data_IF_012993553918
#
_entry.id   IF_012993553918
#
_cell.length_a   1.000
_cell.length_b   1.000
_cell.length_c   1.000
_cell.angle_alpha   90.00
_cell.angle_beta   90.00
_cell.angle_gamma   90.00
#
_symmetry.space_group_name_H-M   'P 1'
#
loop_
_entity.id
_entity.type
_entity.pdbx_description
1 polymer ?
#
# COMPACT_ATOMS: atom_id res chain seq x y z
N UNK A 1 1.86 -29.07 -43.08
CA UNK A 1 2.33 -27.53 -42.63
C UNK A 1 1.82 -27.85 -41.23
N UNK A 2 2.57 -27.51 -40.22
CA UNK A 2 1.86 -27.32 -38.74
C UNK A 2 2.08 -25.86 -38.56
N UNK A 3 1.14 -25.41 -38.33
CA UNK A 3 0.96 -23.63 -37.46
C UNK A 3 1.81 -24.00 -35.81
N UNK A 4 2.77 -23.81 -36.15
CA UNK A 4 3.39 -23.41 -34.82
C UNK A 4 2.79 -22.49 -34.24
N UNK A 5 1.82 -22.64 -32.83
CA UNK A 5 1.73 -21.77 -32.02
C UNK A 5 2.55 -20.85 -31.36
N UNK A 6 2.35 -19.71 -31.66
CA UNK A 6 3.03 -18.61 -30.59
C UNK A 6 3.16 -18.92 -29.14
N UNK A 7 4.58 -19.02 -28.84
CA UNK A 7 4.37 -18.78 -27.39
C UNK A 7 4.82 -17.53 -27.12
N UNK A 8 3.38 -16.48 -26.25
CA UNK A 8 3.29 -15.38 -26.24
C UNK A 8 3.24 -15.62 -24.72
N UNK A 9 4.32 -16.08 -24.19
CA UNK A 9 5.16 -15.81 -22.58
C UNK A 9 5.33 -14.22 -22.72
N UNK A 10 4.43 -13.31 -22.29
CA UNK A 10 4.80 -11.78 -21.97
C UNK A 10 5.33 -11.97 -20.36
N UNK A 11 6.18 -12.15 -20.52
CA UNK A 11 6.64 -12.33 -19.04
C UNK A 11 6.81 -10.63 -18.71
N UNK A 12 5.93 -10.03 -18.56
CA UNK A 12 5.78 -8.55 -18.11
C UNK A 12 7.00 -7.90 -17.47
N UNK A 13 7.30 -7.00 -17.48
CA UNK A 13 8.28 -6.53 -17.22
C UNK A 13 8.20 -5.97 -15.69
N UNK A 14 9.09 -6.91 -14.65
CA UNK A 14 9.03 -6.41 -13.27
C UNK A 14 10.03 -5.44 -13.00
N UNK A 15 9.50 -4.36 -12.75
CA UNK A 15 10.86 -2.83 -12.29
C UNK A 15 11.42 -3.12 -11.15
N UNK A 16 12.61 -3.88 -11.15
CA UNK A 16 13.54 -3.66 -9.81
C UNK A 16 13.98 -2.29 -9.45
N UNK A 17 14.09 -2.34 -8.21
CA UNK A 17 14.36 -0.96 -7.54
C UNK A 17 15.48 -1.75 -6.69
N UNK A 18 16.75 -1.13 -6.35
CA UNK A 18 17.63 -1.56 -5.89
C UNK A 18 18.04 -0.32 -4.39
N UNK A 19 18.09 -1.63 -3.31
CA UNK A 19 18.63 -0.44 -1.94
C UNK A 19 20.08 -0.91 -1.64
N UNK A 20 21.07 0.35 -1.24
CA UNK A 20 22.01 0.05 -0.71
C UNK A 20 21.81 -0.46 0.80
N UNK A 21 21.25 -1.05 1.10
CA UNK A 21 20.60 -1.17 2.54
C UNK A 21 20.87 -2.89 2.25
N UNK A 22 20.85 -3.58 3.62
CA UNK A 22 21.47 -4.68 4.06
C UNK A 22 20.33 -5.90 4.01
N UNK A 23 19.59 -5.15 4.27
CA UNK A 23 18.04 -6.01 4.85
C UNK A 23 16.64 -4.89 4.58
N UNK A 24 15.75 -5.67 4.01
CA UNK A 24 14.50 -4.85 4.44
C UNK A 24 13.33 -5.22 5.80
N UNK A 25 13.43 -4.55 6.51
CA UNK A 25 13.12 -4.79 7.62
C UNK A 25 11.35 -4.25 7.49
N UNK A 26 10.75 -4.53 8.97
CA UNK A 26 9.17 -4.52 8.46
C UNK A 26 8.34 -3.34 8.63
N UNK A 27 9.50 -2.39 9.31
CA UNK A 27 9.59 -0.85 9.15
C UNK A 27 9.78 -0.03 7.66
N UNK A 28 10.52 -0.99 7.08
CA UNK A 28 10.89 -0.01 5.31
C UNK A 28 9.64 -0.85 4.73
N UNK A 29 8.98 -2.08 4.67
CA UNK A 29 8.37 -3.04 4.16
C UNK A 29 7.03 -2.02 4.60
N UNK A 30 6.29 -1.94 5.60
CA UNK A 30 5.17 -1.12 6.38
C UNK A 30 5.36 1.06 6.03
N UNK A 31 5.93 1.18 5.28
CA UNK A 31 6.47 2.42 4.90
C UNK A 31 6.07 2.85 3.42
N UNK A 32 6.57 1.85 2.66
CA UNK A 32 6.94 1.24 1.44
C UNK A 32 5.24 0.83 0.86
N UNK A 33 4.53 0.00 1.53
CA UNK A 33 3.06 -0.40 1.23
C UNK A 33 2.18 1.11 1.66
N UNK A 34 3.03 1.81 2.88
CA UNK A 34 1.62 2.91 3.17
C UNK A 34 1.57 4.15 1.95
N UNK A 35 3.42 4.66 1.84
CA UNK A 35 3.23 5.54 0.46
C UNK A 35 2.69 5.22 -0.37
N UNK A 36 3.08 3.73 -0.74
CA UNK A 36 1.95 3.05 -2.29
C UNK A 36 0.55 3.22 -2.04
N UNK A 37 0.12 3.03 -1.18
CA UNK A 37 -1.36 3.21 -0.88
C UNK A 37 -1.88 4.79 -1.13
N UNK A 38 -1.24 5.57 -0.07
CA UNK A 38 -1.49 7.43 -0.50
C UNK A 38 -1.60 7.42 -2.10
N UNK A 39 -0.34 6.97 -3.02
CA UNK A 39 0.04 7.32 -4.11
C UNK A 39 -0.87 7.01 -5.23
N UNK A 40 -1.87 5.36 -4.55
CA UNK A 40 -2.35 4.57 -5.60
C UNK A 40 -3.82 5.66 -5.60
N UNK A 41 -4.47 5.93 -4.28
CA UNK A 41 -5.53 6.51 -3.86
C UNK A 41 -5.37 8.08 -4.44
N UNK A 42 -4.32 8.67 -4.20
CA UNK A 42 -4.22 10.15 -5.12
C UNK A 42 -4.17 9.84 -6.59
N UNK A 43 -3.66 9.21 -7.14
CA UNK A 43 -3.08 9.14 -8.57
C UNK A 43 -4.48 8.48 -9.23
N UNK A 44 -4.80 7.77 -8.39
CA UNK A 44 -7.00 7.16 -9.36
C UNK A 44 -7.82 8.06 -8.95
N UNK A 45 -7.78 9.38 -8.17
CA UNK A 45 -9.05 10.39 -8.30
C UNK A 45 -9.82 9.66 -6.76
N UNK A 46 -9.25 8.87 -6.34
CA UNK A 46 -10.18 8.31 -5.07
C UNK A 46 -10.00 9.50 -3.74
N UNK A 47 -8.83 10.56 -3.77
CA UNK A 47 -8.69 11.29 -2.55
C UNK A 47 -8.67 12.91 -3.24
N UNK A 48 -8.89 13.92 -2.74
CA UNK A 48 -8.76 15.31 -3.27
C UNK A 48 -7.19 15.35 -3.07
N UNK A 49 -6.58 15.31 -2.57
CA UNK A 49 -5.16 15.23 -2.08
C UNK A 49 -4.77 14.56 -2.31
N UNK A 50 -3.00 14.42 -1.23
CA UNK A 50 -2.24 13.41 -0.86
C UNK A 50 -2.94 13.21 0.78
N UNK A 51 -2.43 12.27 1.02
CA UNK A 51 -2.85 12.17 2.99
C UNK A 51 -2.52 12.38 3.49
N UNK A 52 -1.40 12.69 3.22
CA UNK A 52 -0.89 14.05 4.34
C UNK A 52 -1.40 15.61 5.10
N UNK A 53 -1.84 15.94 3.50
CA UNK A 53 -3.07 17.16 3.62
C UNK A 53 -4.43 17.23 3.98
N UNK A 54 -4.63 16.00 3.59
CA UNK A 54 -6.20 15.44 4.11
C UNK A 54 -6.00 14.83 5.35
N UNK A 55 -5.22 14.89 5.76
CA UNK A 55 -4.74 14.34 8.01
C UNK A 55 -4.81 15.44 7.94
N UNK A 56 -3.72 16.71 7.95
CA UNK A 56 -4.01 18.33 8.32
C UNK A 56 -4.96 18.72 7.98
N UNK A 57 -5.92 18.73 6.88
CA UNK A 57 -7.38 18.81 7.21
C UNK A 57 -8.40 18.56 7.70
N UNK A 58 -8.18 17.46 8.36
CA UNK A 58 -9.08 17.08 9.25
C UNK A 58 -8.70 17.21 10.97
N UNK A 59 -7.51 17.01 10.67
CA UNK A 59 -7.30 18.10 12.11
C UNK A 59 -7.61 19.23 12.98
N UNK A 60 -6.99 19.96 11.67
CA UNK A 60 -7.64 21.31 11.70
C UNK A 60 -8.95 21.83 12.14
N UNK A 61 -9.96 20.72 11.31
CA UNK A 61 -11.30 20.82 11.29
C UNK A 61 -11.85 20.55 12.76
N UNK A 62 -11.17 19.61 13.48
CA UNK A 62 -10.71 19.30 14.67
C UNK A 62 -10.71 20.32 15.97
N UNK A 63 -9.35 20.74 15.88
CA UNK A 63 -8.84 21.77 16.41
C UNK A 63 -9.89 23.05 16.46
N UNK A 64 -10.77 23.91 15.13
CA UNK A 64 -11.33 25.18 15.24
C UNK A 64 -12.51 24.20 15.65
N UNK A 65 -13.04 23.51 15.57
CA UNK A 65 -14.67 22.59 16.41
C UNK A 65 -14.40 22.93 17.98
N UNK A 66 -13.03 22.40 18.26
CA UNK A 66 -13.48 22.38 20.20
C UNK A 66 -12.59 23.96 20.40
N UNK A 67 -12.32 24.54 19.31
CA UNK A 67 -12.19 26.20 19.69
C UNK A 67 -12.87 26.84 19.78
N UNK A 68 -14.13 26.93 18.74
CA UNK A 68 -15.59 27.15 19.03
C UNK A 68 -16.71 26.99 19.65
N UNK A 69 -16.11 25.73 20.45
CA UNK A 69 -16.84 24.83 21.59
C UNK A 69 -16.48 25.84 22.48
N UNK A 70 -15.30 26.42 23.36
CA UNK A 70 -14.81 26.73 24.09
C UNK A 70 -14.97 28.09 24.47
N UNK A 71 -15.26 28.64 22.92
CA UNK A 71 -15.32 29.51 22.83
C UNK A 71 -17.10 30.25 23.25
N UNK A 72 -17.79 29.40 22.61
CA UNK A 72 -19.88 29.32 23.07
C UNK A 72 -19.42 29.23 24.62
N UNK A 73 -18.79 28.68 25.30
CA UNK A 73 -19.30 28.34 26.53
C UNK A 73 -18.59 29.39 27.53
N UNK A 74 -18.36 30.33 26.89
CA UNK A 74 -17.84 32.24 27.57
C UNK A 74 -19.02 32.99 27.87
N UNK A 75 -19.08 33.32 28.60
CA UNK A 75 -20.68 33.31 28.95
C UNK A 75 -20.59 34.77 28.59
N UNK A 76 -20.11 35.64 27.67
CA UNK A 76 -19.86 37.18 27.08
C UNK A 76 -19.57 36.89 25.69
N UNK A 77 -20.38 35.82 24.75
CA UNK A 77 -20.45 36.32 23.16
C UNK A 77 -21.60 36.72 22.92
N UNK A 78 -21.26 38.17 21.73
CA UNK A 78 -22.51 38.49 21.19
C UNK A 78 -23.72 37.99 20.69
N UNK A 79 -24.44 37.90 20.48
CA UNK A 79 -25.92 37.17 19.59
C UNK A 79 -25.02 37.09 18.23
N UNK A 80 -24.77 37.84 17.59
CA UNK A 80 -24.50 37.50 16.32
C UNK A 80 -23.09 37.00 16.02
N UNK A 81 -22.13 36.84 17.38
CA UNK A 81 -21.27 35.44 16.89
C UNK A 81 -21.50 34.49 17.20
N UNK A 82 -22.42 34.53 18.18
CA UNK A 82 -23.01 32.90 18.13
C UNK A 82 -23.46 32.19 17.44
N UNK A 83 -24.36 32.98 16.51
CA UNK A 83 -24.81 32.56 15.60
C UNK A 83 -24.14 32.38 14.39
N UNK A 84 -23.00 33.16 14.34
CA UNK A 84 -21.79 32.56 13.22
C UNK A 84 -20.90 31.29 13.31
N UNK A 85 -20.66 31.59 15.12
CA UNK A 85 -19.79 30.34 15.96
C UNK A 85 -20.33 28.71 15.25
N UNK A 86 -21.86 29.13 15.44
CA UNK A 86 -22.80 27.96 15.22
C UNK A 86 -22.70 27.54 14.16
N UNK A 87 -23.00 28.56 12.97
CA UNK A 87 -22.77 27.76 11.47
C UNK A 87 -22.04 27.48 11.37
N UNK A 88 -20.43 28.03 11.78
CA UNK A 88 -19.27 27.34 11.43
C UNK A 88 -19.61 25.38 12.03
N UNK A 89 -19.78 25.82 13.47
CA UNK A 89 -19.77 24.54 14.02
C UNK A 89 -20.00 23.50 13.40
N UNK A 90 -21.26 23.80 12.31
CA UNK A 90 -22.14 22.77 11.65
C UNK A 90 -21.02 22.11 10.47
N UNK A 91 -20.34 23.55 9.98
CA UNK A 91 -19.68 23.25 8.56
C UNK A 91 -18.40 22.05 9.47
N UNK A 92 -17.92 22.48 10.44
CA UNK A 92 -16.50 21.41 10.70
C UNK A 92 -17.19 20.11 11.24
N UNK A 93 -18.38 20.09 11.45
CA UNK A 93 -19.22 18.46 11.94
C UNK A 93 -19.38 17.77 10.97
N UNK A 94 -20.17 18.32 9.73
CA UNK A 94 -20.19 18.18 8.36
C UNK A 94 -18.50 17.46 7.77
N UNK A 95 -17.91 18.14 7.60
CA UNK A 95 -16.72 18.13 7.24
C UNK A 95 -15.93 17.01 7.71
N UNK A 96 -16.09 16.90 9.22
CA UNK A 96 -15.73 15.92 9.95
C UNK A 96 -16.03 14.49 10.29
N UNK A 97 -17.15 14.63 9.57
CA UNK A 97 -18.07 12.84 9.57
C UNK A 97 -18.45 12.67 8.08
N UNK A 98 -17.54 13.60 6.77
CA UNK A 98 -17.11 13.61 5.57
C UNK A 98 -15.97 12.32 5.75
N UNK A 99 -14.93 12.98 6.04
CA UNK A 99 -13.63 12.07 6.42
C UNK A 99 -13.78 11.40 6.97
N UNK A 100 -14.29 11.17 8.62
CA UNK A 100 -13.75 10.44 9.21
C UNK A 100 -13.67 8.82 9.31
N UNK A 101 -14.86 8.40 8.36
CA UNK A 101 -14.98 7.31 7.83
C UNK A 101 -13.48 6.75 6.95
N UNK A 102 -13.24 7.61 6.17
CA UNK A 102 -12.18 7.70 5.20
C UNK A 102 -10.66 7.38 5.88
N UNK A 103 -10.52 8.60 7.16
CA UNK A 103 -9.60 8.48 7.77
C UNK A 103 -9.72 6.75 8.73
N UNK A 104 -10.54 6.62 9.35
CA UNK A 104 -10.88 5.79 9.82
C UNK A 104 -10.05 4.15 9.23
N UNK A 105 -10.81 4.14 8.25
CA UNK A 105 -10.15 2.99 7.02
C UNK A 105 -8.78 2.67 6.77
N UNK A 106 -8.55 3.90 6.93
CA UNK A 106 -6.72 4.00 6.53
C UNK A 106 -6.16 3.46 7.30
N UNK A 107 -6.55 4.50 8.79
CA UNK A 107 -5.99 3.67 10.11
C UNK A 107 -6.25 2.30 10.63
N UNK A 108 -7.38 1.73 10.32
CA UNK A 108 -7.22 0.85 10.26
C UNK A 108 -6.84 -0.52 9.70
N UNK A 109 -6.60 0.23 8.37
CA UNK A 109 -5.60 -0.44 7.35
C UNK A 109 -4.46 -0.73 7.51
N UNK A 110 -3.81 0.61 8.13
CA UNK A 110 -2.50 0.79 8.56
C UNK A 110 -1.97 -0.31 9.83
N UNK A 111 -2.98 -0.23 10.84
CA UNK A 111 -2.77 -0.95 12.17
C UNK A 111 -2.91 -2.28 11.90
N UNK A 112 -3.65 -2.73 10.99
CA UNK A 112 -3.32 -4.28 10.36
C UNK A 112 -2.43 -4.39 9.51
N UNK A 113 -1.79 -3.64 8.89
CA UNK A 113 -0.06 -4.33 8.10
C UNK A 113 0.58 -4.09 9.45
N UNK A 114 0.31 -3.15 9.97
CA UNK A 114 1.65 -2.91 10.84
C UNK A 114 1.71 -4.89 12.03
N UNK A 115 0.60 -4.70 12.51
CA UNK A 115 0.07 -6.54 13.07
C UNK A 115 0.96 -7.37 12.08
N UNK A 116 0.06 -7.20 11.37
CA UNK A 116 0.74 -8.57 10.46
C UNK A 116 2.56 -8.71 9.92
N UNK A 117 2.98 -7.38 9.70
CA UNK A 117 4.83 -7.72 9.86
C UNK A 117 5.20 -7.70 10.74
N UNK A 118 4.35 -7.13 12.42
CA UNK A 118 4.97 -7.74 13.43
C UNK A 118 5.18 -9.60 13.23
N UNK A 119 3.99 -10.50 13.49
CA UNK A 119 3.64 -11.58 13.19
C UNK A 119 4.63 -12.07 11.98
N UNK A 120 4.91 -11.25 10.86
CA UNK A 120 5.50 -11.86 10.04
C UNK A 120 6.45 -11.11 9.24
N UNK A 121 7.69 -10.89 9.72
CA UNK A 121 8.56 -9.54 9.30
C UNK A 121 8.98 -10.00 8.04
N UNK A 122 9.31 -11.30 7.04
CA UNK A 122 9.40 -11.46 6.17
C UNK A 122 8.47 -11.74 4.65
N UNK A 123 7.84 -10.86 4.90
CA UNK A 123 6.83 -10.54 4.28
C UNK A 123 7.35 -10.59 2.61
N UNK A 124 6.99 -11.77 1.65
CA UNK A 124 7.35 -11.81 0.42
C UNK A 124 6.72 -11.03 -0.57
N UNK A 125 5.49 -10.72 -0.14
CA UNK A 125 4.77 -10.18 -1.75
C UNK A 125 2.97 -9.58 -0.92
N UNK A 126 2.88 -8.30 -1.78
CA UNK A 126 1.92 -7.25 -1.42
C UNK A 126 1.28 -7.09 -2.33
N UNK A 127 0.33 -7.14 -2.71
CA UNK A 127 -1.05 -6.71 -3.42
C UNK A 127 -1.93 -5.87 -2.89
N UNK A 128 -1.50 -4.56 -3.76
CA UNK A 128 -2.59 -3.47 -3.64
C UNK A 128 -3.53 -3.60 -5.11
N UNK A 129 -4.98 -4.00 -4.87
CA UNK A 129 -6.08 -3.68 -6.01
C UNK A 129 -6.69 -2.73 -6.04
N UNK A 130 -7.12 -2.01 -6.76
CA UNK A 130 -8.20 -1.23 -6.84
C UNK A 130 -8.92 -1.39 -7.47
N UNK A 131 -10.42 -1.74 -7.50
CA UNK A 131 -11.75 -1.96 -8.16
C UNK A 131 -13.14 -2.18 -7.38
N UNK A 132 -13.93 -2.68 -7.85
CA UNK A 132 -14.83 -3.20 -6.94
C UNK A 132 -15.23 -3.98 -6.03
N UNK A 133 -14.02 -4.89 -5.97
CA UNK A 133 -13.85 -6.22 -5.34
C UNK A 133 -12.40 -6.97 -5.76
N UNK A 134 -11.79 -7.62 -4.89
CA UNK A 134 -10.38 -8.34 -5.60
C UNK A 134 -10.07 -8.81 -6.73
N UNK A 135 -11.09 -9.59 -7.08
CA UNK A 135 -11.84 -10.75 -8.21
C UNK A 135 -11.62 -9.45 -9.45
N UNK A 136 -12.31 -8.31 -9.39
CA UNK A 136 -12.23 -7.75 -10.54
C UNK A 136 -11.63 -5.90 -9.97
N UNK A 137 -10.23 -6.43 -10.44
CA UNK A 137 -9.46 -5.10 -10.22
C UNK A 137 -10.13 -4.55 -11.69
N UNK A 138 -9.55 -3.00 -11.52
CA UNK A 138 -9.62 -2.31 -12.55
C UNK A 138 -8.03 -1.67 -12.81
N UNK A 139 -6.96 -1.59 -11.54
CA UNK A 139 -5.86 -1.20 -11.33
C UNK A 139 -5.34 -2.46 -10.08
N UNK A 140 -4.03 -3.20 -10.48
CA UNK A 140 -3.10 -3.98 -9.51
C UNK A 140 -2.22 -3.23 -9.53
N UNK A 141 -1.30 -3.12 -8.49
CA UNK A 141 -0.55 -2.73 -7.95
C UNK A 141 0.65 -3.88 -7.01
N UNK A 142 1.72 -4.63 -7.73
CA UNK A 142 2.27 -5.56 -6.41
C UNK A 142 3.40 -5.83 -6.49
N UNK A 143 4.03 -5.73 -5.42
CA UNK A 143 5.68 -5.81 -4.74
C UNK A 143 5.90 -6.79 -4.01
N UNK A 144 7.31 -6.94 -4.45
CA UNK A 144 7.61 -8.53 -4.21
C UNK A 144 9.41 -7.77 -2.67
N UNK A 145 9.37 -8.02 -2.25
CA UNK A 145 10.46 -7.52 -1.31
C UNK A 145 11.13 -9.24 -1.09
N UNK A 146 12.35 -9.03 -1.41
CA UNK A 146 13.55 -9.90 -1.80
C UNK A 146 14.20 -9.78 -0.14
N UNK A 147 14.26 -11.30 0.50
CA UNK A 147 14.92 -11.12 1.64
C UNK A 147 15.92 -11.67 1.35
N UNK A 148 17.71 -11.04 1.83
CA UNK A 148 19.03 -11.83 1.62
C UNK A 148 19.35 -12.17 2.98
N UNK A 149 19.21 -11.66 4.48
CA UNK A 149 19.49 -12.57 5.41
C UNK A 149 18.35 -12.67 6.30
N UNK A 150 18.11 -13.10 7.20
CA UNK A 150 16.93 -12.70 8.47
C UNK A 150 17.38 -11.38 9.00
N UNK A 151 16.94 -10.47 8.78
CA UNK A 151 16.99 -8.96 9.69
C UNK A 151 17.66 -9.32 11.45
N UNK A 152 18.40 -8.82 12.20
CA UNK A 152 17.94 -8.97 13.64
C UNK A 152 16.73 -9.03 13.71
N UNK A 153 16.16 -9.92 14.70
CA UNK A 153 14.87 -9.55 15.22
C UNK A 153 14.84 -8.55 16.09
N UNK A 154 14.94 -7.31 15.83
CA UNK A 154 14.27 -5.23 16.50
C UNK A 154 13.04 -5.93 16.25
N UNK A 155 12.19 -5.31 17.49
CA UNK A 155 10.86 -5.28 17.30
C UNK A 155 10.54 -3.31 16.37
N UNK A 156 10.35 -3.70 15.40
CA UNK A 156 9.76 -2.65 14.31
C UNK A 156 9.37 -0.94 15.15
N UNK A 157 9.56 -0.19 15.41
CA UNK A 157 9.86 1.35 15.96
C UNK A 157 8.36 1.78 14.94
N UNK A 158 8.42 1.18 13.78
CA UNK A 158 7.81 1.60 12.77
C UNK A 158 8.05 3.13 12.07
N UNK A 159 8.70 3.60 12.76
CA UNK A 159 9.43 5.10 12.09
C UNK A 159 9.87 5.08 10.79
N UNK A 160 9.38 5.95 9.90
CA UNK A 160 10.31 6.24 8.95
C UNK A 160 11.28 6.64 8.83
N UNK A 161 11.91 6.00 8.31
CA UNK A 161 13.63 6.01 8.28
C UNK A 161 13.95 6.46 6.51
N UNK A 162 15.08 7.15 6.34
CA UNK A 162 15.65 7.59 5.43
C UNK A 162 15.56 6.70 3.80
N UNK A 163 15.91 5.37 4.42
CA UNK A 163 16.04 4.17 3.78
C UNK A 163 14.58 4.14 2.95
N UNK A 164 13.33 4.03 3.79
CA UNK A 164 12.12 4.28 3.45
C UNK A 164 11.62 5.37 2.23
N UNK A 165 12.00 6.47 2.95
CA UNK A 165 11.26 7.39 1.88
C UNK A 165 12.39 7.39 0.33
N UNK A 166 13.63 7.20 0.48
CA UNK A 166 13.96 7.10 -0.90
C UNK A 166 14.24 5.98 -1.51
N UNK A 167 13.40 4.83 -1.03
CA UNK A 167 12.98 3.59 -1.89
C UNK A 167 11.34 3.96 -1.71
N UNK A 168 10.78 4.81 -1.34
CA UNK A 168 9.03 4.93 -1.99
C UNK A 168 9.18 5.78 -2.98
N UNK A 169 9.95 7.08 -2.65
CA UNK A 169 10.21 8.03 -3.75
C UNK A 169 10.67 7.32 -5.28
N UNK A 170 11.53 6.21 -5.66
CA UNK A 170 12.05 5.85 -6.65
C UNK A 170 10.96 5.15 -6.61
N UNK A 171 10.20 3.96 -6.07
CA UNK A 171 8.73 3.12 -6.39
C UNK A 171 7.73 3.93 -7.07
N UNK A 172 7.43 5.19 -5.84
CA UNK A 172 6.67 6.38 -6.82
C UNK A 172 7.07 6.57 -8.12
N UNK A 173 7.90 6.66 -8.25
CA UNK A 173 8.94 7.38 -9.66
C UNK A 173 8.81 6.04 -11.05
N UNK A 174 9.25 5.05 -10.70
CA UNK A 174 8.83 3.73 -11.70
C UNK A 174 7.73 3.25 -11.14
N UNK A 175 6.49 3.45 -10.98
CA UNK A 175 4.96 3.75 -11.43
C UNK A 175 4.79 4.66 -12.44
N UNK A 176 4.82 5.94 -12.09
CA UNK A 176 4.52 7.06 -13.06
C UNK A 176 5.07 6.75 -14.48
N UNK A 177 6.63 6.30 -14.71
CA UNK A 177 7.53 6.28 -15.49
C UNK A 177 6.61 4.85 -16.51
N UNK A 178 5.97 4.03 -16.03
CA UNK A 178 4.94 2.58 -16.22
C UNK A 178 3.47 3.12 -16.81
N UNK A 179 3.02 4.39 -16.43
CA UNK A 179 1.89 4.75 -16.76
C UNK A 179 1.25 4.83 -15.61
N UNK A 180 1.32 4.40 -14.39
CA UNK A 180 0.35 4.81 -13.37
C UNK A 180 -0.20 5.95 -13.40
N UNK A 181 -1.90 6.30 -13.04
CA UNK A 181 -2.77 7.12 -13.49
C UNK A 181 -3.05 7.37 -14.91
N UNK A 182 -2.20 6.96 -16.16
CA UNK A 182 -2.82 7.44 -17.15
C UNK A 182 -3.98 7.24 -17.38
N UNK A 183 -5.25 6.20 -16.71
CA UNK A 183 -6.07 5.85 -17.06
C UNK A 183 -7.51 6.79 -16.55
N UNK A 184 -8.54 7.38 -17.01
CA UNK A 184 -9.65 7.68 -16.66
C UNK A 184 -10.25 6.95 -15.01
N UNK A 185 -10.80 7.71 -14.62
CA UNK A 185 -11.14 7.17 -13.50
C UNK A 185 -12.71 7.18 -13.54
N UNK A 186 -13.29 6.03 -13.27
CA UNK A 186 -14.79 6.30 -13.03
C UNK A 186 -15.82 6.75 -12.71
N UNK A 187 -15.14 6.88 -11.26
CA UNK A 187 -15.29 7.45 -9.61
C UNK A 187 -15.03 6.64 -8.28
N UNK A 188 -15.26 7.04 -7.40
CA UNK A 188 -15.03 6.34 -6.54
C UNK A 188 -14.91 4.86 -6.18
N UNK A 189 -13.93 4.44 -5.92
CA UNK A 189 -14.51 2.67 -5.89
C UNK A 189 -12.98 2.11 -4.39
N UNK A 190 -13.04 1.16 -4.08
CA UNK A 190 -12.34 0.50 -3.11
C UNK A 190 -10.77 0.43 -3.43
N UNK A 191 -9.64 0.40 -2.53
CA UNK A 191 -8.43 -0.30 -2.56
C UNK A 191 -8.72 -1.00 -1.60
N UNK A 192 -8.14 -2.62 -1.92
CA UNK A 192 -8.44 -3.46 -1.28
C UNK A 192 -6.37 -3.82 -0.95
N UNK A 193 -5.91 -4.25 0.53
CA UNK A 193 -4.83 -5.16 0.62
C UNK A 193 -4.79 -6.31 0.93
N UNK A 194 -3.81 -7.11 -0.23
CA UNK A 194 -3.40 -8.86 -0.15
C UNK A 194 -2.32 -8.80 0.04
N UNK A 195 -2.01 -9.82 0.88
CA UNK A 195 -0.35 -10.07 1.35
C UNK A 195 -0.26 -11.67 1.22
N UNK A 196 0.74 -12.26 0.72
CA UNK A 196 0.75 -13.72 1.37
C UNK A 196 2.00 -13.81 2.32
N UNK A 197 1.63 -15.02 2.96
CA UNK A 197 1.30 -15.05 4.43
C UNK A 197 1.74 -16.91 4.42
N UNK A 198 2.91 -17.28 5.20
CA UNK A 198 2.50 -18.81 5.82
C UNK A 198 1.21 -18.98 6.01
N UNK A 199 0.38 -20.33 6.17
CA UNK A 199 -0.78 -21.11 6.63
C UNK A 199 -1.41 -21.23 7.89
N UNK A 200 0.15 -20.89 8.89
CA UNK A 200 -0.01 -20.38 9.87
C UNK A 200 -0.18 -19.36 10.96
N UNK A 201 -0.22 -18.32 9.10
CA UNK A 201 -0.70 -16.93 9.93
C UNK A 201 -2.11 -16.93 10.66
N UNK A 202 -2.66 -16.24 11.41
CA UNK A 202 -3.55 -15.98 12.38
C UNK A 202 -4.03 -14.77 13.00
N UNK A 203 -4.45 -13.80 12.10
CA UNK A 203 -5.36 -12.38 12.49
C UNK A 203 -6.64 -12.61 11.89
N UNK A 204 -7.40 -12.93 13.01
CA UNK A 204 -8.74 -13.20 12.08
C UNK A 204 -9.47 -12.14 12.34
N UNK A 205 -9.23 -11.16 13.08
CA UNK A 205 -9.80 -9.80 13.00
C UNK A 205 -9.38 -8.43 12.15
N UNK A 206 -8.36 -9.28 11.28
CA UNK A 206 -7.70 -8.19 10.24
C UNK A 206 -7.56 -8.74 8.86
N UNK A 207 -7.65 -9.91 9.06
CA UNK A 207 -6.99 -11.11 7.71
C UNK A 207 -8.07 -12.00 7.41
N UNK A 208 -8.64 -11.92 6.15
CA UNK A 208 -9.09 -13.64 5.91
C UNK A 208 -8.38 -14.09 4.92
N UNK A 209 -8.38 -15.48 4.82
CA UNK A 209 -6.96 -16.25 4.15
C UNK A 209 -8.27 -16.42 2.78
N UNK A 210 -7.26 -16.44 1.74
CA UNK A 210 -7.86 -16.62 0.55
C UNK A 210 -7.07 -17.61 -0.64
N UNK A 211 -7.30 -18.62 -0.33
CA UNK A 211 -6.48 -20.15 -0.87
C UNK A 211 -6.84 -19.63 -2.41
N UNK A 212 -7.98 -19.53 -3.28
CA UNK A 212 -8.40 -19.47 -4.44
C UNK A 212 -7.95 -18.22 -5.08
N UNK A 213 -7.54 -17.24 -4.44
CA UNK A 213 -7.57 -15.76 -5.08
C UNK A 213 -6.67 -16.23 -6.49
N UNK A 214 -7.44 -15.79 -7.34
CA UNK A 214 -7.12 -14.94 -8.92
C UNK A 214 -8.11 -13.93 -8.80
N UNK A 215 -7.16 -12.78 -9.56
CA UNK A 215 -7.66 -11.67 -10.16
C UNK A 215 -7.83 -12.33 -11.80
N UNK A 216 -8.79 -11.19 -12.75
CA UNK A 216 -8.96 -11.15 -14.23
C UNK A 216 -7.41 -11.04 -14.63
N UNK A 217 -6.95 -12.33 -15.22
CA UNK A 217 -6.42 -12.31 -16.63
C UNK A 217 -5.99 -11.26 -17.60
N UNK A 218 -7.02 -10.15 -17.47
CA UNK A 218 -6.93 -8.99 -18.71
C UNK A 218 -6.96 -7.86 -17.89
N UNK A 219 -6.51 -7.64 -16.67
CA UNK A 219 -5.74 -7.21 -16.09
C UNK A 219 -4.13 -7.34 -15.93
N UNK A 220 -3.33 -5.89 -16.59
CA UNK A 220 -1.92 -6.17 -16.42
C UNK A 220 -1.25 -5.12 -14.67
N UNK A 221 -0.75 -5.67 -13.93
CA UNK A 221 -0.76 -5.17 -12.72
C UNK A 221 0.94 -4.33 -13.43
N UNK A 222 0.73 -3.50 -12.21
CA UNK A 222 2.34 -2.76 -12.13
C UNK A 222 3.01 -3.19 -11.25
N UNK A 223 4.12 -4.16 -11.35
CA UNK A 223 5.30 -5.23 -10.91
C UNK A 223 6.40 -4.56 -10.14
N UNK A 224 6.68 -3.92 -8.82
CA UNK A 224 7.77 -3.81 -8.38
C UNK A 224 8.51 -4.78 -7.91
N UNK A 225 9.60 -4.89 -7.82
CA UNK A 225 10.32 -5.71 -7.27
C UNK A 225 12.14 -5.13 -6.14
N UNK A 226 11.46 -5.15 -4.95
CA UNK A 226 12.59 -4.59 -3.79
C UNK A 226 13.77 -5.28 -3.51
N UNK A 227 15.15 -5.46 -3.62
CA UNK A 227 16.68 -6.03 -3.79
C UNK A 227 17.07 -5.31 -3.12
N UNK A 228 17.64 -5.82 -1.86
CA UNK A 228 19.18 -5.60 -1.05
C UNK A 228 20.38 -5.98 -2.29
N UNK A 229 21.49 -5.43 -2.34
CA UNK A 229 22.23 -4.99 -3.13
C UNK A 229 23.56 -6.07 -2.41
N UNK A 230 23.27 -6.20 -0.90
CA UNK A 230 24.22 -7.74 -1.00
C UNK A 230 23.85 -8.91 -1.16
N UNK A 231 22.84 -9.04 -2.20
CA UNK A 231 22.50 -10.44 -2.66
C UNK A 231 23.44 -10.40 -4.24
N UNK A 232 23.86 -9.68 -4.56
CA UNK A 232 25.03 -9.81 -6.10
C UNK A 232 26.24 -9.90 -5.27
N UNK A 233 26.64 -10.22 -4.48
CA UNK A 233 28.34 -10.56 -4.56
C UNK A 233 28.52 -11.79 -3.86
N UNK A 234 27.59 -12.23 -2.89
CA UNK A 234 27.96 -13.86 -2.35
C UNK A 234 28.15 -15.14 -3.86
N UNK A 235 27.43 -14.93 -5.01
CA UNK A 235 27.34 -15.80 -6.42
C UNK A 235 29.20 -15.14 -7.29
N UNK A 236 29.78 -14.36 -6.65
CA UNK A 236 30.82 -13.96 -7.27
C UNK A 236 32.10 -14.18 -6.27
N UNK A 237 31.97 -14.68 -5.16
CA UNK A 237 32.74 -15.14 -4.40
C UNK A 237 33.27 -16.63 -4.17
N UNK A 238 32.37 -17.34 -4.90
CA UNK A 238 32.84 -18.76 -4.67
C UNK A 238 33.18 -19.48 -5.44
N UNK A 239 33.63 -18.63 -6.59
CA UNK A 239 34.10 -18.91 -8.15
C UNK A 239 35.95 -19.38 -8.34
N UNK A 240 35.79 -20.44 -7.42
CA UNK A 240 37.34 -21.49 -8.23
C UNK A 240 37.37 -23.40 -7.50
N UNK A 241 37.04 -23.41 -8.80
CA UNK A 241 37.10 -25.16 -8.65
C UNK A 241 36.59 -26.48 -8.27
N UNK A 242 35.72 -26.33 -9.88
CA UNK A 242 35.73 -27.98 -10.67
C UNK A 242 34.01 -28.43 -11.44
N UNK A 243 35.05 -28.61 -12.24
CA UNK A 243 33.77 -29.06 -13.32
C UNK A 243 32.57 -30.06 -12.67
N UNK A 244 31.60 -30.19 -13.23
CA UNK A 244 30.86 -31.35 -13.77
C UNK A 244 29.25 -31.53 -13.38
N UNK A 245 28.11 -31.26 -14.04
CA UNK A 245 27.13 -32.06 -13.77
C UNK A 245 26.15 -30.36 -13.68
N UNK A 246 25.35 -30.26 -14.54
CA UNK A 246 24.50 -29.61 -14.91
C UNK A 246 23.32 -29.79 -13.76
N UNK A 247 23.07 -29.73 -12.70
CA UNK A 247 21.95 -29.50 -11.69
C UNK A 247 20.88 -28.45 -11.83
N UNK A 248 20.18 -28.38 -12.40
CA UNK A 248 19.08 -27.33 -12.64
C UNK A 248 18.77 -27.23 -10.89
N UNK A 249 18.81 -27.18 -10.21
CA UNK A 249 18.98 -27.16 -8.46
C UNK A 249 17.44 -26.18 -8.89
N UNK A 250 16.34 -26.61 -8.75
CA UNK A 250 15.08 -26.06 -8.77
C UNK A 250 15.29 -25.75 -6.79
N UNK A 251 14.59 -24.40 -6.78
CA UNK A 251 13.72 -24.04 -5.48
C UNK A 251 12.69 -25.17 -5.60
N UNK A 252 12.92 -25.88 -4.84
CA UNK A 252 11.80 -26.98 -3.90
C UNK A 252 12.65 -27.45 -2.71
N UNK A 253 11.78 -26.53 -1.76
CA UNK A 253 11.74 -27.12 -0.09
C UNK A 253 11.55 -26.13 0.94
N UNK A 254 9.78 -25.92 0.63
CA UNK A 254 8.97 -25.00 1.63
C UNK A 254 8.21 -24.53 0.27
N UNK A 255 7.50 -24.46 -0.69
CA UNK A 255 6.95 -23.44 -1.57
C UNK A 255 5.32 -23.82 -0.91
N UNK A 256 4.98 -24.80 -0.64
CA UNK A 256 3.35 -25.59 -0.44
C UNK A 256 2.76 -24.53 0.93
N UNK A 257 2.97 -23.56 1.39
CA UNK A 257 2.62 -23.15 2.93
C UNK A 257 1.70 -21.72 2.77
N UNK A 258 2.46 -21.06 1.63
CA UNK A 258 1.93 -19.82 1.92
C UNK A 258 -0.01 -19.55 0.83
N UNK A 259 -0.28 -18.56 1.42
CA UNK A 259 -1.60 -18.47 0.99
C UNK A 259 -2.04 -16.90 0.49
N UNK A 260 -2.71 -16.38 0.43
CA UNK A 260 -3.06 -15.15 0.26
C UNK A 260 -4.22 -15.00 1.21
N UNK A 261 -3.87 -13.46 1.84
CA UNK A 261 -4.72 -13.32 2.87
C UNK A 261 -5.49 -11.89 2.63
N UNK A 262 -6.28 -11.64 2.70
CA UNK A 262 -7.18 -10.42 2.71
C UNK A 262 -7.33 -9.57 3.80
N UNK A 263 -6.53 -8.24 3.73
CA UNK A 263 -7.26 -7.22 4.67
C UNK A 263 -9.08 -7.27 4.53
N UNK A 264 -9.30 -6.87 5.97
CA UNK A 264 -10.69 -7.10 5.96
C UNK A 264 -11.33 -5.34 5.27
N UNK A 265 -10.10 -4.56 6.04
CA UNK A 265 -10.28 -2.95 5.92
C UNK A 265 -9.70 -2.70 4.37
N UNK A 266 -11.02 -2.07 3.73
CA UNK A 266 -11.00 -1.86 2.47
C UNK A 266 -11.12 -0.17 2.82
N UNK A 267 -10.15 0.23 1.90
CA UNK A 267 -10.24 2.00 1.72
C UNK A 267 -11.29 2.25 0.59
N UNK A 268 -12.76 2.90 1.10
CA UNK A 268 -12.93 3.70 0.05
C UNK A 268 -12.65 5.57 -0.42
N UNK A 269 -12.92 5.04 -1.75
CA UNK A 269 -12.46 6.65 -2.40
C UNK A 269 -13.31 7.76 -1.68
N UNK A 270 -13.16 8.85 -1.41
CA UNK A 270 -14.28 9.83 -1.27
C UNK A 270 -14.30 10.31 -2.70
N UNK A 271 -15.91 10.35 -2.69
CA UNK A 271 -16.40 11.55 -4.13
C UNK A 271 -16.18 12.86 -3.22
N UNK A 272 -15.31 13.63 -4.50
CA UNK A 272 -15.24 15.01 -4.41
C UNK A 272 -15.72 15.49 -5.74
N UNK A 273 -15.53 16.72 -5.79
CA UNK A 273 -16.09 17.58 -7.62
C UNK A 273 -14.63 17.35 -8.14
N UNK A 274 -14.23 16.88 -9.06
CA UNK A 274 -13.00 16.95 -9.79
C UNK A 274 -13.06 18.00 -10.97
N UNK A 275 -12.32 18.69 -11.13
CA UNK A 275 -12.54 20.39 -12.00
C UNK A 275 -13.04 19.55 -13.63
N UNK A 276 -14.04 20.00 -13.85
CA UNK A 276 -14.20 19.38 -15.09
C UNK A 276 -13.22 20.40 -16.32
N UNK A 277 -12.26 19.42 -17.09
CA UNK A 277 -11.46 19.94 -17.43
C UNK A 277 -12.39 20.53 -18.86
N UNK A 278 -12.37 22.09 -18.81
CA UNK A 278 -12.62 23.02 -19.36
C UNK A 278 -11.76 23.04 -20.47
#
# INVERSE_FOLDING_TARGET
MALTEGEGSSEMEVTEIETTAEFLDGSVIFHLVKDAIGFVLYMHQQIPSILQDISLEFESMHAEYKELEMDLAKTEVKASLRRMHVGRMRECKQGIRRMEKFMNSVSCLQTALQLMISEIPNIQEVILVLGTSPIRPQHVYQMYFSHSNAAPSVEADFIKGKTAEGLSKKAIRALISRGAGSSSCPGPTKLFLMVKAPTSFNLPLHFLPKRDFRYSKRIVPFRLRFRCRTQGLEIDASGHGSLSSRSTGLINSSSSDFIWFQCRHAIKGIAFKTPEEG
#
